data_IF_544211256885
#
_entry.id   IF_544211256885
#
_cell.length_a   1.000
_cell.length_b   1.000
_cell.length_c   1.000
_cell.angle_alpha   90.00
_cell.angle_beta   90.00
_cell.angle_gamma   90.00
#
_symmetry.space_group_name_H-M   'P 1'
#
loop_
_entity.id
_entity.type
_entity.pdbx_description
1 polymer ?
#
# COMPACT_ATOMS: atom_id res chain seq x y z
N UNK A 1 10.53 32.63 32.71
CA UNK A 1 10.58 32.76 31.35
C UNK A 1 11.74 31.89 31.42
N UNK A 2 11.53 31.06 30.31
CA UNK A 2 10.09 29.92 29.91
C UNK A 2 11.37 28.98 29.08
N UNK A 3 11.36 27.68 30.25
CA UNK A 3 11.93 26.37 29.79
C UNK A 3 11.22 25.57 28.78
N UNK A 4 10.08 25.64 28.74
CA UNK A 4 9.12 25.27 28.02
C UNK A 4 9.33 24.75 26.26
N UNK A 5 10.44 24.89 25.06
CA UNK A 5 10.37 25.03 24.35
C UNK A 5 11.15 23.89 23.77
N UNK A 6 11.28 22.98 24.56
CA UNK A 6 11.73 21.26 24.32
C UNK A 6 11.41 20.30 23.80
N UNK A 7 9.76 20.74 24.30
CA UNK A 7 8.75 19.09 23.91
C UNK A 7 7.53 19.21 22.78
N UNK A 8 7.80 20.03 21.85
CA UNK A 8 6.99 20.38 21.13
C UNK A 8 6.91 19.66 19.59
N UNK A 9 7.65 18.62 19.76
CA UNK A 9 8.43 18.16 18.11
C UNK A 9 8.22 16.43 18.58
N UNK A 10 7.71 16.00 19.24
CA UNK A 10 7.40 14.58 19.35
C UNK A 10 6.28 13.69 18.74
N UNK A 11 6.42 14.51 17.16
CA UNK A 11 5.29 13.79 16.23
C UNK A 11 5.06 12.57 16.71
N UNK A 12 3.71 11.95 17.42
CA UNK A 12 3.52 10.84 17.54
C UNK A 12 3.09 9.87 15.95
N UNK A 13 3.87 9.03 15.70
CA UNK A 13 3.53 8.32 14.54
C UNK A 13 2.76 7.68 14.62
N UNK A 14 1.75 7.17 13.72
CA UNK A 14 0.49 6.29 13.46
C UNK A 14 0.98 5.23 13.24
N UNK A 15 0.63 4.00 14.32
CA UNK A 15 1.35 2.70 14.21
C UNK A 15 1.03 2.04 13.23
N UNK A 16 -0.24 2.09 12.22
CA UNK A 16 -0.63 1.82 11.21
C UNK A 16 0.53 2.27 9.81
N UNK A 17 0.13 3.71 9.75
CA UNK A 17 1.19 4.52 8.63
C UNK A 17 2.52 4.96 8.75
N UNK A 18 2.66 4.75 9.41
CA UNK A 18 4.08 5.79 10.11
C UNK A 18 4.28 7.32 9.85
N UNK A 19 3.11 7.14 9.49
CA UNK A 19 3.39 9.32 9.30
C UNK A 19 3.28 10.07 10.70
N UNK A 20 3.86 10.69 10.58
CA UNK A 20 3.37 12.00 11.86
C UNK A 20 1.66 11.69 11.95
N UNK A 21 1.15 12.20 13.03
CA UNK A 21 0.15 11.94 13.20
C UNK A 21 -0.59 13.47 12.54
N UNK A 22 0.16 14.40 12.38
CA UNK A 22 -0.42 15.41 11.64
C UNK A 22 -1.24 15.48 10.41
N UNK A 23 -0.22 14.15 9.53
CA UNK A 23 -0.11 14.21 7.99
C UNK A 23 -0.69 12.41 7.93
N UNK A 24 -1.33 11.74 8.93
CA UNK A 24 -2.19 10.79 9.08
C UNK A 24 -3.38 10.46 8.38
N UNK A 25 -3.79 9.95 7.34
CA UNK A 25 -4.85 9.57 6.46
C UNK A 25 -5.96 8.12 6.78
N UNK A 26 -5.37 7.50 7.97
CA UNK A 26 -5.70 6.48 8.18
C UNK A 26 -6.93 6.08 8.42
N UNK A 27 -8.06 7.04 9.35
CA UNK A 27 -9.30 6.84 9.37
C UNK A 27 -10.08 7.62 8.40
N UNK A 28 -9.61 8.04 7.33
CA UNK A 28 -10.57 8.99 6.15
C UNK A 28 -10.10 6.87 4.74
N UNK A 29 -9.63 6.54 5.29
CA UNK A 29 -9.01 5.00 4.53
C UNK A 29 -10.88 4.53 5.05
N UNK A 30 -11.92 4.35 3.42
CA UNK A 30 -13.45 3.39 3.91
C UNK A 30 -12.68 1.59 3.97
N UNK A 31 -13.32 1.00 4.73
CA UNK A 31 -13.74 -0.30 4.54
C UNK A 31 -14.76 -0.32 3.68
N UNK A 32 -14.16 -1.28 2.54
CA UNK A 32 -15.03 -1.84 1.46
C UNK A 32 -15.15 -3.22 1.27
N UNK A 33 -16.18 -3.71 1.58
CA UNK A 33 -16.54 -5.35 1.59
C UNK A 33 -16.66 -5.95 -0.01
N UNK A 34 -15.82 -5.37 -0.32
CA UNK A 34 -15.29 -5.93 -2.07
C UNK A 34 -15.39 -7.90 -2.08
N UNK A 35 -16.04 -8.06 -3.49
CA UNK A 35 -16.44 -9.86 -3.47
C UNK A 35 -15.49 -9.68 -4.32
N UNK A 36 -14.74 -8.90 -5.09
CA UNK A 36 -13.40 -9.38 -5.88
C UNK A 36 -12.52 -9.89 -4.85
N UNK A 37 -11.84 -10.69 -4.81
CA UNK A 37 -10.20 -10.77 -4.19
C UNK A 37 -9.15 -10.05 -5.24
N UNK A 38 -8.74 -8.92 -4.46
CA UNK A 38 -7.56 -8.43 -4.98
C UNK A 38 -6.38 -8.83 -4.72
N UNK A 39 -4.93 -9.21 -5.40
CA UNK A 39 -3.61 -9.46 -5.18
C UNK A 39 -2.79 -8.29 -5.81
N UNK A 40 -2.33 -7.57 -4.81
CA UNK A 40 -1.43 -6.63 -4.98
C UNK A 40 -0.07 -7.38 -5.34
N UNK A 41 0.67 -7.58 -5.98
CA UNK A 41 2.35 -7.41 -6.12
C UNK A 41 2.59 -5.62 -6.02
N UNK A 42 3.94 -5.90 -4.68
CA UNK A 42 4.23 -4.65 -4.47
C UNK A 42 5.95 -4.30 -4.61
N UNK A 43 6.71 -3.91 -5.44
CA UNK A 43 7.79 -3.84 -5.22
C UNK A 43 8.77 -3.56 -4.17
N UNK A 44 9.71 -3.97 -3.50
CA UNK A 44 10.06 -3.53 -2.11
C UNK A 44 10.69 -2.13 -1.91
N UNK A 45 11.14 -1.48 -2.97
CA UNK A 45 11.43 -0.16 -3.02
C UNK A 45 10.05 0.93 -3.14
N UNK A 46 9.01 0.21 -3.45
CA UNK A 46 7.63 1.05 -3.56
C UNK A 46 7.08 1.27 -2.36
N UNK A 47 7.28 0.44 -1.12
CA UNK A 47 6.70 0.10 0.06
C UNK A 47 7.05 1.91 1.19
N UNK A 48 7.71 2.36 0.75
CA UNK A 48 8.86 3.17 1.27
C UNK A 48 8.14 4.91 0.71
N UNK A 49 7.50 4.25 -0.66
CA UNK A 49 6.95 5.55 -1.28
C UNK A 49 5.77 6.14 -0.34
N UNK A 50 6.07 7.64 0.22
CA UNK A 50 5.24 8.73 0.72
C UNK A 50 3.45 8.02 1.36
N UNK A 51 3.05 8.07 -0.11
CA UNK A 51 1.72 7.30 -0.77
C UNK A 51 1.31 6.19 -0.06
N UNK A 52 2.49 5.21 -0.34
CA UNK A 52 2.37 4.01 -0.23
C UNK A 52 0.49 2.95 -1.10
N UNK A 53 0.35 3.54 -2.26
CA UNK A 53 -1.16 2.95 -2.57
C UNK A 53 -1.49 1.57 -2.21
N UNK A 54 -0.52 1.11 -2.53
CA UNK A 54 -0.71 -0.45 -2.34
C UNK A 54 -1.14 -0.38 -0.65
N UNK A 55 -0.43 -0.06 0.31
CA UNK A 55 -0.98 -0.11 1.88
C UNK A 55 -2.38 0.45 1.77
N UNK A 56 -2.68 1.31 1.21
CA UNK A 56 -4.01 2.25 0.98
C UNK A 56 -5.10 1.33 0.94
N UNK A 57 -5.22 0.72 -0.52
CA UNK A 57 -6.29 -0.22 -1.13
C UNK A 57 -6.18 -1.46 -0.30
N UNK A 58 -4.82 -2.13 0.42
CA UNK A 58 -5.29 -3.18 1.27
C UNK A 58 -5.91 -2.78 2.60
N UNK A 59 -5.69 -1.83 3.08
CA UNK A 59 -6.51 -1.52 4.18
C UNK A 59 -7.77 -1.06 3.47
N UNK A 60 -8.29 -0.73 2.72
CA UNK A 60 -9.40 -0.29 2.53
C UNK A 60 -10.20 -1.32 1.86
N UNK A 61 -9.55 -2.53 1.03
CA UNK A 61 -10.87 -3.78 0.78
C UNK A 61 -10.72 -4.77 1.92
N UNK A 62 -11.75 -5.68 1.71
CA UNK A 62 -11.96 -6.79 3.28
C UNK A 62 -11.24 -8.16 2.36
N UNK A 63 -11.35 -8.13 1.18
CA UNK A 63 -10.46 -8.81 0.63
C UNK A 63 -9.47 -9.28 -0.24
N UNK A 64 -8.56 -8.89 0.60
CA UNK A 64 -6.91 -8.03 -0.36
C UNK A 64 -5.82 -8.54 0.10
N UNK A 65 -5.01 -8.75 -1.02
CA UNK A 65 -3.87 -9.44 -0.34
C UNK A 65 -2.70 -8.91 -1.35
N UNK A 66 -1.50 -8.40 -0.08
CA UNK A 66 -0.21 -7.51 -0.94
C UNK A 66 0.65 -8.55 -0.33
N UNK A 67 1.73 -8.81 -1.73
CA UNK A 67 3.07 -9.43 -1.41
C UNK A 67 3.90 -8.41 -2.09
N UNK A 68 5.00 -8.08 -1.05
CA UNK A 68 6.03 -7.77 -1.48
C UNK A 68 7.10 -7.97 -1.33
N UNK A 69 7.97 -8.05 -2.58
CA UNK A 69 9.07 -8.57 -3.00
C UNK A 69 9.67 -8.04 -3.63
N UNK A 70 11.14 -8.28 -4.50
CA UNK A 70 11.74 -7.83 -5.68
C UNK A 70 11.01 -8.46 -6.62
N UNK A 71 11.24 -8.12 -8.36
CA UNK A 71 10.86 -8.21 -9.24
C UNK A 71 11.04 -10.00 -9.74
N UNK A 72 12.23 -10.34 -9.69
CA UNK A 72 12.85 -11.49 -9.91
C UNK A 72 12.00 -12.11 -8.88
N UNK A 73 12.21 -12.00 -7.96
CA UNK A 73 11.11 -13.08 -6.80
C UNK A 73 9.66 -13.06 -6.90
N UNK A 74 9.20 -11.73 -7.45
CA UNK A 74 7.36 -12.03 -7.60
C UNK A 74 7.40 -13.24 -8.88
N UNK A 75 7.93 -13.11 -9.72
CA UNK A 75 8.12 -13.85 -10.77
C UNK A 75 8.38 -15.01 -10.60
N UNK A 76 9.30 -15.65 -9.64
CA UNK A 76 9.63 -17.03 -9.41
C UNK A 76 8.71 -17.47 -8.77
N UNK A 77 7.61 -16.21 -7.69
CA UNK A 77 7.33 -17.21 -6.79
C UNK A 77 5.60 -18.10 -7.30
N UNK A 78 5.45 -19.20 -6.53
CA UNK A 78 4.12 -19.63 -6.41
C UNK A 78 3.31 -18.44 -5.96
N UNK A 79 2.65 -17.62 -6.72
CA UNK A 79 1.55 -16.82 -6.36
C UNK A 79 0.26 -17.49 -6.64
N UNK A 80 -0.42 -17.10 -5.48
CA UNK A 80 -2.17 -17.14 -4.98
C UNK A 80 -2.90 -17.05 -6.54
N UNK A 81 -2.58 -17.11 -7.48
CA UNK A 81 -3.71 -15.92 -8.65
C UNK A 81 -4.44 -17.53 -9.07
N UNK A 82 -5.84 -16.52 -8.98
CA UNK A 82 -6.75 -17.71 -9.35
C UNK A 82 -7.49 -17.88 -10.71
N UNK A 83 -7.58 -19.01 -11.13
CA UNK A 83 -8.17 -19.45 -12.38
C UNK A 83 -8.95 -18.21 -13.32
N UNK A 84 -9.77 -17.50 -12.55
CA UNK A 84 -10.37 -16.57 -13.47
C UNK A 84 -10.06 -15.26 -13.03
N UNK A 85 -8.49 -14.71 -13.08
CA UNK A 85 -8.26 -13.81 -12.56
C UNK A 85 -7.59 -12.79 -13.75
N UNK A 86 -8.00 -11.61 -13.73
CA UNK A 86 -7.66 -10.40 -14.55
C UNK A 86 -6.55 -9.71 -13.99
N UNK A 87 -5.60 -9.18 -15.13
CA UNK A 87 -4.49 -7.97 -14.81
C UNK A 87 -4.76 -7.04 -14.95
N UNK A 88 -4.55 -6.41 -14.16
CA UNK A 88 -5.12 -5.18 -13.45
C UNK A 88 -3.29 -4.04 -13.49
N UNK A 89 -2.81 -3.63 -15.08
CA UNK A 89 -1.68 -3.15 -15.18
C UNK A 89 -1.93 -2.15 -15.95
N UNK A 90 -1.75 -0.27 -15.69
CA UNK A 90 -1.58 0.17 -16.53
C UNK A 90 -0.48 0.30 -17.74
N UNK A 91 -0.45 -0.85 -18.76
CA UNK A 91 0.11 -0.90 -19.78
C UNK A 91 -0.11 0.39 -20.52
N UNK A 92 0.75 0.80 -21.42
CA UNK A 92 0.74 1.68 -22.25
C UNK A 92 1.45 0.87 -23.27
N UNK A 93 1.39 -0.44 -23.53
CA UNK A 93 1.95 -1.07 -24.78
C UNK A 93 1.40 -0.71 -26.29
N UNK A 94 2.01 -0.12 -26.89
CA UNK A 94 1.47 0.43 -28.18
C UNK A 94 1.07 -1.04 -28.81
N UNK A 95 0.26 -0.94 -29.67
CA UNK A 95 -0.44 -2.36 -30.33
C UNK A 95 0.98 -1.95 -31.21
N UNK A 96 1.45 -3.65 -31.76
CA UNK A 96 2.38 -3.68 -32.50
C UNK A 96 2.14 -3.37 -33.92
N UNK A 97 2.22 -2.14 -34.53
CA UNK A 97 2.06 -2.03 -36.19
C UNK A 97 2.22 -3.31 -37.29
#
# INVERSE_FOLDING_TARGET
MDSSDLDEERSERCYHCFRPAELCFCDAIPRIDNRTNVLILQHVGERFHPFNTARIVQRSLSNCRLIVDHNLRLGARDLPIQRDAALLYRNRIPAPL
#
